data_IF_608205991712
#
_entry.id   IF_608205991712
#
_cell.length_a   1.000
_cell.length_b   1.000
_cell.length_c   1.000
_cell.angle_alpha   90.00
_cell.angle_beta   90.00
_cell.angle_gamma   90.00
#
_symmetry.space_group_name_H-M   'P 1'
#
loop_
_entity.id
_entity.type
_entity.pdbx_description
1 polymer ?
#
# COMPACT_ATOMS: atom_id res chain seq x y z
N UNK A 1 14.45 18.44 9.26
CA UNK A 1 13.29 17.68 8.65
C UNK A 1 13.55 16.35 8.66
N UNK A 2 12.71 15.98 9.44
CA UNK A 2 12.90 14.33 9.40
C UNK A 2 12.53 13.49 7.86
N UNK A 3 13.21 13.38 7.17
CA UNK A 3 12.92 12.26 6.39
C UNK A 3 12.64 11.20 7.12
N UNK A 4 11.60 10.56 7.49
CA UNK A 4 11.63 9.25 7.54
C UNK A 4 11.60 8.60 6.29
N UNK A 5 12.74 8.35 5.96
CA UNK A 5 13.82 7.07 5.28
C UNK A 5 12.56 5.70 5.26
N UNK A 6 11.50 5.91 5.22
CA UNK A 6 10.54 4.56 4.68
C UNK A 6 11.29 4.57 3.46
N UNK A 7 11.94 3.42 3.15
CA UNK A 7 12.49 2.71 2.30
C UNK A 7 11.30 2.21 1.11
N UNK A 8 10.81 3.35 0.31
CA UNK A 8 10.09 3.17 -0.42
C UNK A 8 10.63 2.81 -1.77
N UNK A 9 9.93 1.65 -2.81
CA UNK A 9 10.24 1.58 -3.96
C UNK A 9 10.04 2.79 -5.06
N UNK A 10 10.56 2.30 -6.31
CA UNK A 10 9.93 3.46 -7.45
C UNK A 10 8.89 3.74 -7.53
N UNK A 11 8.43 5.25 -7.64
CA UNK A 11 6.74 5.81 -7.81
C UNK A 11 6.42 4.77 -8.93
N UNK A 12 5.31 4.15 -8.56
CA UNK A 12 4.37 3.75 -10.06
C UNK A 12 3.16 4.52 -10.39
N UNK A 13 2.84 5.40 -9.48
CA UNK A 13 2.05 5.97 -10.32
C UNK A 13 1.14 7.16 -8.86
N UNK A 14 -0.14 7.45 -8.93
CA UNK A 14 -0.77 8.72 -8.18
C UNK A 14 -1.98 8.05 -8.05
N UNK A 15 -2.13 7.54 -7.04
CA UNK A 15 -3.91 7.38 -6.36
C UNK A 15 -4.35 8.66 -5.40
N UNK A 16 -5.82 9.17 -5.92
CA UNK A 16 -6.43 10.15 -5.26
C UNK A 16 -5.31 11.50 -4.61
N UNK A 17 -4.31 11.41 -5.16
CA UNK A 17 -3.13 12.52 -4.84
C UNK A 17 -2.02 12.14 -4.15
N UNK A 18 -1.94 10.59 -3.54
CA UNK A 18 -1.55 10.34 -2.76
C UNK A 18 -0.08 9.62 -3.56
N UNK A 19 1.52 9.20 -3.94
CA UNK A 19 2.09 8.48 -4.54
C UNK A 19 1.77 6.96 -4.50
N UNK A 20 1.53 6.04 -5.12
CA UNK A 20 1.98 4.65 -4.96
C UNK A 20 3.22 4.67 -5.41
N UNK A 21 3.96 3.65 -4.53
CA UNK A 21 5.38 3.25 -4.51
C UNK A 21 5.02 1.56 -5.17
N UNK A 22 6.03 1.04 -5.69
CA UNK A 22 6.12 -0.26 -6.25
C UNK A 22 6.26 -1.22 -5.07
N UNK A 23 6.97 -1.16 -4.21
CA UNK A 23 7.33 -1.36 -2.97
C UNK A 23 7.37 -0.65 -1.81
N UNK A 24 7.26 -1.10 -0.75
CA UNK A 24 7.20 -0.54 0.44
C UNK A 24 7.96 -1.57 1.78
N UNK A 25 8.84 -1.37 2.35
CA UNK A 25 9.35 -1.90 3.42
C UNK A 25 8.65 -1.35 4.89
N UNK A 26 8.43 -2.49 5.69
CA UNK A 26 7.75 -2.23 7.06
C UNK A 26 8.14 -3.30 7.51
N UNK A 27 9.25 -2.88 8.27
CA UNK A 27 10.17 -3.30 9.88
C UNK A 27 11.20 -3.56 8.98
N UNK A 28 10.56 -5.24 8.73
CA UNK A 28 11.78 -6.49 8.56
C UNK A 28 11.19 -6.92 7.50
N UNK A 29 9.45 -6.78 6.70
CA UNK A 29 9.47 -7.21 5.86
C UNK A 29 9.06 -6.10 4.26
N UNK A 30 9.03 -6.65 3.53
CA UNK A 30 8.99 -6.14 1.95
C UNK A 30 7.87 -6.56 1.76
N UNK A 31 7.08 -4.98 1.34
CA UNK A 31 5.26 -5.32 0.67
C UNK A 31 5.59 -4.69 -0.86
N UNK A 32 4.77 -5.55 -1.80
CA UNK A 32 4.82 -4.66 -2.76
C UNK A 32 3.49 -4.51 -3.22
N UNK A 33 3.26 -3.34 -3.81
CA UNK A 33 1.64 -2.96 -4.46
C UNK A 33 1.11 -4.07 -5.52
N UNK A 34 0.13 -4.93 -5.13
CA UNK A 34 -0.84 -5.48 -5.81
C UNK A 34 -1.47 -5.09 -6.76
N UNK A 35 -2.67 -4.17 -5.77
CA UNK A 35 -4.10 -3.42 -6.36
C UNK A 35 -4.57 -2.19 -5.65
N UNK A 36 -5.58 -1.75 -5.81
CA UNK A 36 -6.50 -0.46 -5.38
C UNK A 36 -7.71 -0.79 -4.78
N UNK A 37 -7.84 -0.98 -3.32
CA UNK A 37 -9.04 -1.60 -2.75
C UNK A 37 -10.27 -1.04 -3.91
N UNK A 38 -11.07 -1.43 -3.86
CA UNK A 38 -12.84 -1.30 -4.20
C UNK A 38 -13.00 -0.40 -2.98
N UNK A 39 -13.68 1.18 -3.26
CA UNK A 39 -14.46 1.58 -2.35
C UNK A 39 -16.15 1.47 -2.25
N UNK A 40 -16.51 1.04 -1.12
CA UNK A 40 -17.98 0.66 -1.41
C UNK A 40 -18.59 1.34 0.18
N UNK A 41 -19.53 2.26 -0.72
CA UNK A 41 -20.53 3.56 0.35
C UNK A 41 -18.94 4.32 0.75
N UNK A 42 -17.49 4.76 0.42
CA UNK A 42 -17.52 5.82 0.68
C UNK A 42 -15.93 5.10 1.77
N UNK A 43 -16.14 3.64 1.89
CA UNK A 43 -15.72 2.48 2.69
C UNK A 43 -14.57 2.16 2.00
N UNK A 44 -13.23 1.21 3.06
CA UNK A 44 -12.53 0.60 1.93
C UNK A 44 -12.53 -0.79 3.11
N UNK A 45 -13.45 -2.34 2.58
CA UNK A 45 -13.69 -2.90 3.68
C UNK A 45 -12.44 -4.13 3.78
N UNK A 46 -12.17 -4.47 4.77
CA UNK A 46 -10.89 -5.38 4.99
C UNK A 46 -11.46 -7.01 4.52
N UNK A 47 -12.46 -6.85 4.10
CA UNK A 47 -13.02 -8.50 2.87
C UNK A 47 -12.38 -8.73 2.13
N UNK A 48 -11.91 -7.54 0.91
CA UNK A 48 -11.13 -7.81 0.41
C UNK A 48 -9.62 -8.22 0.01
N UNK A 49 -9.00 -8.08 1.62
CA UNK A 49 -7.77 -8.57 1.56
C UNK A 49 -7.60 -9.61 2.01
N UNK A 50 -6.51 -10.24 1.41
CA UNK A 50 -6.27 -11.52 2.07
C UNK A 50 -5.00 -12.05 2.73
N UNK A 51 -5.00 -12.54 3.20
CA UNK A 51 -4.00 -13.50 4.23
C UNK A 51 -3.05 -12.67 4.36
N UNK A 52 -2.37 -11.42 5.15
CA UNK A 52 -0.98 -10.92 5.20
C UNK A 52 -1.16 -10.06 3.79
N UNK A 53 -2.10 -9.48 3.71
CA UNK A 53 -1.70 -8.16 2.67
C UNK A 53 -2.28 -7.01 3.65
N UNK A 54 -1.70 -5.94 3.43
CA UNK A 54 -1.85 -4.49 4.24
C UNK A 54 -2.66 -3.37 3.27
N UNK A 55 -3.09 -2.79 3.48
CA UNK A 55 -4.49 -2.14 2.93
C UNK A 55 -3.62 0.02 3.78
N UNK A 56 -3.32 0.59 2.97
CA UNK A 56 -2.70 1.79 3.12
C UNK A 56 -3.91 3.17 2.06
N UNK A 57 -4.17 3.72 3.55
CA UNK A 57 -4.79 4.57 3.13
C UNK A 57 -4.32 5.44 1.78
N UNK A 58 -4.92 5.63 0.80
CA UNK A 58 -6.16 5.69 0.61
C UNK A 58 -7.28 4.69 -0.13
N UNK A 59 -6.35 3.42 -0.09
CA UNK A 59 -6.79 1.64 -0.66
C UNK A 59 -6.12 1.52 -1.31
N UNK A 60 -4.80 1.60 -0.87
CA UNK A 60 -3.80 0.55 -1.83
C UNK A 60 -3.61 -0.27 -1.14
N UNK A 61 -3.65 -1.64 -1.86
CA UNK A 61 -2.97 -3.15 -0.88
C UNK A 61 -1.97 -3.50 -1.57
N UNK A 62 -1.06 -3.47 -0.63
CA UNK A 62 0.22 -3.76 -0.61
C UNK A 62 0.30 -5.56 0.06
N UNK A 63 0.71 -6.70 -1.26
CA UNK A 63 1.05 -7.73 -0.35
C UNK A 63 2.70 -8.31 -0.26
N UNK A 64 2.70 -9.11 0.86
CA UNK A 64 4.25 -9.08 1.42
C UNK A 64 4.97 -10.32 0.34
N UNK A 65 6.34 -9.91 0.26
CA UNK A 65 7.01 -10.01 -0.88
C UNK A 65 7.56 -11.37 -0.43
N UNK A 66 7.10 -12.48 -0.11
CA UNK A 66 7.53 -13.74 0.29
C UNK A 66 8.47 -14.51 -0.91
#
# INVERSE_FOLDING_TARGET
MAQTETDQGPQVGNYLGQPIYQTIESGNDTYVFDRIAESIDGEFPLDQLNKNELLIKPGLIYRPKV
#
